data_IF_871712220945
#
_entry.id   IF_871712220945
#
_cell.length_a   1.000
_cell.length_b   1.000
_cell.length_c   1.000
_cell.angle_alpha   90.00
_cell.angle_beta   90.00
_cell.angle_gamma   90.00
#
_symmetry.space_group_name_H-M   'P 1'
#
loop_
_entity.id
_entity.type
_entity.pdbx_description
1 polymer ?
#
# COMPACT_ATOMS: atom_id res chain seq x y z
N UNK A 1 30.60 47.04 -9.62
CA UNK A 1 30.22 45.92 -10.55
C UNK A 1 30.42 44.35 -9.78
N UNK A 2 29.91 43.56 -10.20
CA UNK A 2 29.86 42.07 -10.16
C UNK A 2 31.20 41.80 -9.85
N UNK A 3 31.85 40.20 -9.81
CA UNK A 3 31.24 39.22 -9.13
C UNK A 3 32.01 38.54 -8.18
N UNK A 4 31.69 37.60 -7.63
CA UNK A 4 32.01 36.15 -7.25
C UNK A 4 33.24 35.40 -6.19
N UNK A 5 32.75 34.84 -5.37
CA UNK A 5 33.36 33.38 -4.88
C UNK A 5 33.26 32.87 -3.49
N UNK A 6 32.81 31.87 -3.24
CA UNK A 6 33.12 30.91 -2.28
C UNK A 6 33.60 31.26 -0.78
N UNK A 7 32.53 30.96 0.03
CA UNK A 7 32.38 30.63 2.02
C UNK A 7 31.54 29.50 2.12
N UNK A 8 31.30 28.27 2.36
CA UNK A 8 31.13 26.96 2.57
C UNK A 8 31.28 27.13 3.46
N UNK A 9 30.23 27.31 5.04
CA UNK A 9 30.16 26.11 5.10
C UNK A 9 29.04 26.32 6.64
N UNK A 10 28.19 25.49 6.83
CA UNK A 10 27.10 25.21 7.89
C UNK A 10 27.34 23.47 8.47
N UNK A 11 28.19 23.28 9.70
CA UNK A 11 28.29 21.96 9.58
C UNK A 11 26.55 20.54 9.58
N UNK A 12 26.46 20.33 8.58
CA UNK A 12 25.57 19.23 8.57
C UNK A 12 26.02 18.07 9.43
N UNK A 13 24.67 17.98 10.32
CA UNK A 13 25.41 16.56 11.15
C UNK A 13 23.79 15.77 10.88
N UNK A 14 24.39 14.58 10.35
CA UNK A 14 23.54 13.64 9.62
C UNK A 14 23.03 12.73 10.43
N UNK A 15 21.58 12.32 10.43
CA UNK A 15 20.58 11.44 10.51
C UNK A 15 21.20 10.62 9.14
N UNK A 16 21.55 9.33 9.37
CA UNK A 16 21.37 7.96 8.11
C UNK A 16 20.48 7.39 7.86
N UNK A 17 20.01 8.67 6.93
CA UNK A 17 18.52 8.31 6.05
C UNK A 17 17.76 9.90 5.92
N UNK A 18 17.84 10.96 6.71
CA UNK A 18 17.39 12.15 6.35
C UNK A 18 18.52 13.14 7.03
N UNK A 19 19.01 14.11 5.71
CA UNK A 19 19.46 15.26 6.03
C UNK A 19 18.83 16.30 5.98
N UNK A 20 18.96 17.37 6.58
CA UNK A 20 18.02 18.94 6.61
C UNK A 20 17.15 18.88 7.82
N UNK A 21 16.84 20.80 8.34
CA UNK A 21 16.65 20.92 9.50
C UNK A 21 14.88 20.37 9.46
N UNK A 22 14.43 19.83 10.20
CA UNK A 22 13.10 19.60 10.51
C UNK A 22 12.20 20.60 10.25
N UNK A 23 12.55 21.92 9.54
CA UNK A 23 11.78 22.49 9.29
C UNK A 23 11.07 22.58 7.70
N UNK A 24 9.95 21.63 7.65
CA UNK A 24 9.61 22.47 6.08
C UNK A 24 8.38 21.48 5.38
N UNK A 25 8.40 20.17 5.38
CA UNK A 25 7.97 19.06 5.18
C UNK A 25 6.55 18.48 5.64
N UNK A 26 6.10 18.87 6.84
CA UNK A 26 4.77 18.75 7.05
C UNK A 26 4.18 19.89 7.23
N UNK A 27 3.34 20.31 7.32
CA UNK A 27 2.08 21.65 7.76
C UNK A 27 0.62 21.52 7.75
N UNK A 28 0.07 22.25 8.13
CA UNK A 28 -1.35 22.20 8.17
C UNK A 28 -1.97 21.30 7.09
N UNK A 29 -1.50 21.43 6.06
CA UNK A 29 -2.23 21.00 4.27
C UNK A 29 -1.65 19.82 4.52
N UNK A 30 -0.85 19.19 5.28
CA UNK A 30 -0.09 17.66 5.03
C UNK A 30 -1.05 16.52 4.97
N UNK A 31 -1.43 15.69 4.25
CA UNK A 31 -2.16 14.51 3.78
C UNK A 31 -1.83 13.22 4.40
N UNK A 32 -2.53 12.62 5.52
CA UNK A 32 -2.15 11.45 5.93
C UNK A 32 -2.73 10.12 5.33
N UNK A 33 -1.86 9.01 4.88
CA UNK A 33 -1.87 8.17 4.59
C UNK A 33 -2.08 7.08 5.42
N UNK A 34 -2.04 5.95 6.14
CA UNK A 34 -2.63 4.67 6.85
C UNK A 34 -1.86 3.35 6.70
N UNK A 35 -1.39 2.55 7.49
CA UNK A 35 -1.23 1.16 7.42
C UNK A 35 -1.85 0.41 8.82
N UNK A 36 -2.76 -0.39 8.56
CA UNK A 36 -3.59 -0.82 9.80
C UNK A 36 -3.45 -2.73 9.77
N UNK A 37 -2.94 -2.82 10.92
CA UNK A 37 -2.04 -3.88 10.91
C UNK A 37 -1.93 -4.16 12.10
N UNK A 38 -1.45 -5.79 12.52
CA UNK A 38 -0.96 -5.90 13.92
C UNK A 38 -0.28 -7.69 13.90
N UNK A 39 0.81 -7.50 14.25
CA UNK A 39 1.35 -6.54 14.33
C UNK A 39 2.22 -6.19 13.53
N UNK A 40 2.83 -4.93 13.11
CA UNK A 40 3.46 -3.73 12.00
C UNK A 40 4.17 -2.78 11.94
N UNK A 41 5.22 -2.99 13.00
CA UNK A 41 5.98 -1.51 13.71
C UNK A 41 7.14 -2.12 12.43
N UNK A 42 7.30 -3.55 12.04
CA UNK A 42 8.35 -3.88 11.49
C UNK A 42 8.25 -3.40 9.56
N UNK A 43 7.27 -3.05 9.75
CA UNK A 43 6.99 -2.55 7.62
C UNK A 43 7.57 -2.07 7.47
N UNK A 44 8.10 -2.11 6.39
CA UNK A 44 8.51 -1.15 4.94
C UNK A 44 7.90 -0.03 4.52
N UNK A 45 6.55 -0.67 4.53
CA UNK A 45 6.13 0.11 3.95
C UNK A 45 6.23 2.15 3.95
N UNK A 46 6.35 2.45 5.54
CA UNK A 46 6.76 4.02 5.93
C UNK A 46 7.65 4.82 4.88
N UNK A 47 8.87 3.44 5.08
CA UNK A 47 10.57 4.05 4.63
C UNK A 47 9.89 4.62 2.71
N UNK A 48 9.28 3.30 2.16
CA UNK A 48 8.59 3.16 0.89
C UNK A 48 8.17 4.63 0.55
N UNK A 49 6.87 4.88 0.93
CA UNK A 49 5.91 5.53 0.42
C UNK A 49 6.45 6.76 0.95
N UNK A 50 7.24 7.09 1.93
CA UNK A 50 7.17 8.72 2.51
C UNK A 50 8.91 8.78 1.56
N UNK A 51 9.49 8.50 1.23
CA UNK A 51 10.35 8.47 0.37
C UNK A 51 9.81 9.00 -1.15
N UNK A 52 8.95 8.19 -1.58
CA UNK A 52 8.06 8.08 -2.45
C UNK A 52 7.43 9.98 -2.72
N UNK A 53 7.36 9.73 -1.68
CA UNK A 53 6.21 11.62 -1.00
C UNK A 53 7.22 12.32 -1.25
N UNK A 54 8.58 12.36 -0.52
CA UNK A 54 9.49 13.51 -0.86
C UNK A 54 10.58 13.27 -2.09
N UNK A 55 10.37 12.35 -2.59
CA UNK A 55 10.84 12.02 -4.27
C UNK A 55 9.90 13.03 -5.27
N UNK A 56 9.21 12.77 -5.02
CA UNK A 56 7.81 13.84 -6.16
C UNK A 56 7.40 14.67 -5.46
N UNK A 57 7.68 15.51 -4.15
CA UNK A 57 7.03 16.86 -4.08
C UNK A 57 5.47 16.64 -3.37
N UNK A 58 5.63 15.80 -2.98
CA UNK A 58 4.04 15.52 -2.62
C UNK A 58 3.67 15.73 -0.90
N UNK A 59 2.84 16.57 -0.45
CA UNK A 59 2.78 17.00 0.55
C UNK A 59 1.85 16.00 1.51
N UNK A 60 2.78 14.84 1.78
CA UNK A 60 1.90 13.30 2.39
C UNK A 60 2.70 12.75 2.92
N UNK A 61 1.94 12.30 4.33
CA UNK A 61 3.09 10.56 5.17
C UNK A 61 2.43 10.08 5.39
N UNK A 62 2.95 8.83 5.48
CA UNK A 62 2.77 7.46 5.92
C UNK A 62 3.05 7.39 7.33
N UNK A 63 1.85 6.48 7.74
CA UNK A 63 2.30 5.95 9.01
C UNK A 63 1.70 4.71 9.38
N UNK A 64 2.60 3.94 10.15
CA UNK A 64 1.69 2.44 10.66
C UNK A 64 1.04 2.65 11.73
N UNK A 65 -0.27 1.64 11.99
CA UNK A 65 -1.29 1.56 12.71
C UNK A 65 -1.18 0.43 13.57
N UNK A 66 -1.09 -0.21 14.42
CA UNK A 66 -1.46 -1.12 15.71
C UNK A 66 -2.45 -1.91 15.60
N UNK A 67 -3.76 -2.20 14.57
CA UNK A 67 -5.24 -1.96 14.51
C UNK A 67 -5.43 -3.66 14.21
N UNK A 68 -6.08 -4.43 15.43
CA UNK A 68 -6.31 -5.58 15.34
C UNK A 68 -8.06 -5.64 14.69
N UNK A 69 -8.34 -6.78 14.81
CA UNK A 69 -10.29 -6.99 14.15
C UNK A 69 -10.73 -6.12 15.24
N UNK A 70 -10.50 -6.03 16.41
CA UNK A 70 -11.34 -5.68 17.34
C UNK A 70 -11.36 -4.33 17.28
N UNK A 71 -10.44 -3.62 17.27
CA UNK A 71 -10.14 -1.98 17.30
C UNK A 71 -10.65 -1.35 15.50
N UNK A 72 -10.44 -2.53 14.46
CA UNK A 72 -10.62 -1.82 13.10
C UNK A 72 -11.70 -1.15 12.78
N UNK A 73 -13.13 -1.43 13.97
CA UNK A 73 -14.43 -0.16 12.96
C UNK A 73 -14.14 0.67 13.10
N UNK A 74 -13.72 1.15 14.36
CA UNK A 74 -13.15 2.38 14.62
C UNK A 74 -11.77 3.29 14.13
N UNK A 75 -11.13 2.88 13.69
CA UNK A 75 -10.04 2.81 12.47
C UNK A 75 -10.61 3.06 11.65
N UNK A 76 -11.59 2.42 11.24
CA UNK A 76 -12.23 3.08 9.24
C UNK A 76 -13.13 4.02 10.07
N UNK A 77 -14.01 4.47 10.98
CA UNK A 77 -14.28 5.13 11.36
C UNK A 77 -13.54 6.99 11.46
N UNK A 78 -12.86 6.31 12.09
CA UNK A 78 -11.62 7.83 12.48
C UNK A 78 -10.99 7.72 10.86
N UNK A 79 -10.68 6.85 10.27
CA UNK A 79 -10.52 7.44 8.97
C UNK A 79 -11.11 7.77 7.82
N UNK A 80 -12.42 8.26 7.95
CA UNK A 80 -13.49 9.22 7.86
C UNK A 80 -13.35 10.52 8.60
N UNK A 81 -13.35 10.40 9.61
CA UNK A 81 -13.77 11.47 10.36
C UNK A 81 -12.27 12.61 10.32
N UNK A 82 -10.90 12.19 10.44
CA UNK A 82 -9.84 12.53 10.06
C UNK A 82 -9.48 13.03 8.47
N UNK A 83 -10.33 12.60 7.68
CA UNK A 83 -10.00 13.09 6.20
C UNK A 83 -8.91 12.20 5.82
N UNK A 84 -8.71 11.00 6.46
CA UNK A 84 -7.51 10.52 5.50
C UNK A 84 -7.49 10.13 4.20
N UNK A 85 -6.56 10.06 3.48
CA UNK A 85 -6.97 9.81 2.22
C UNK A 85 -7.08 8.48 1.34
N UNK A 86 -6.54 7.60 2.64
CA UNK A 86 -6.52 5.90 2.77
C UNK A 86 -5.43 5.41 3.60
N UNK A 87 -5.91 3.90 3.16
CA UNK A 87 -4.95 2.97 4.20
C UNK A 87 -4.41 2.04 3.50
N UNK A 88 -3.43 1.31 3.73
CA UNK A 88 -3.11 -0.11 3.29
C UNK A 88 -3.64 -0.62 5.05
N UNK A 89 -4.10 -1.86 4.07
CA UNK A 89 -4.60 -3.23 5.13
C UNK A 89 -3.74 -4.47 4.97
N UNK A 90 -3.33 -4.93 6.52
CA UNK A 90 -2.36 -6.07 6.27
C UNK A 90 -3.18 -7.22 7.33
N UNK A 91 -2.61 -8.32 7.59
CA UNK A 91 -2.93 -9.06 8.71
C UNK A 91 -3.22 -8.10 10.13
N UNK A 92 -4.33 -8.54 10.18
CA UNK A 92 -5.69 -9.35 10.43
C UNK A 92 -6.62 -9.22 9.33
N UNK A 93 -6.74 -8.08 9.05
CA UNK A 93 -7.90 -7.14 8.71
C UNK A 93 -7.74 -7.41 7.12
N UNK A 94 -7.32 -8.10 6.77
CA UNK A 94 -7.69 -7.93 4.98
C UNK A 94 -9.12 -8.33 4.60
N UNK A 95 -9.57 -9.38 5.25
CA UNK A 95 -10.85 -9.34 4.86
C UNK A 95 -11.91 -8.76 6.12
N UNK A 96 -11.47 -8.74 7.08
CA UNK A 96 -12.47 -7.93 8.59
C UNK A 96 -12.62 -6.36 7.84
N UNK A 97 -12.25 -6.01 7.30
CA UNK A 97 -12.20 -4.90 7.08
C UNK A 97 -13.45 -4.44 5.78
N UNK A 98 -13.89 -5.60 5.05
CA UNK A 98 -14.71 -5.65 3.83
C UNK A 98 -16.23 -4.93 4.17
N UNK A 99 -16.65 -5.41 5.20
CA UNK A 99 -18.13 -4.41 6.03
C UNK A 99 -18.04 -3.30 6.08
N UNK A 100 -16.75 -2.50 6.41
CA UNK A 100 -16.99 -1.31 6.71
C UNK A 100 -16.51 -0.23 5.49
N UNK A 101 -16.56 -0.59 4.32
CA UNK A 101 -16.48 -0.25 2.70
C UNK A 101 -17.41 0.12 1.99
N UNK A 102 -17.53 0.80 1.54
CA UNK A 102 -18.91 1.47 0.70
C UNK A 102 -18.35 0.60 -0.78
N UNK A 103 -17.31 0.23 -1.05
CA UNK A 103 -17.13 0.27 -2.73
C UNK A 103 -15.76 -1.57 -2.42
N UNK A 104 -16.38 -2.14 -3.46
CA UNK A 104 -14.91 -3.08 -3.95
C UNK A 104 -14.79 -3.01 -5.42
N UNK A 105 -13.24 -2.98 -5.78
CA UNK A 105 -12.95 -3.46 -7.03
C UNK A 105 -13.43 -5.05 -7.04
N UNK A 106 -13.11 -5.24 -8.72
CA UNK A 106 -13.88 -7.05 -9.03
C UNK A 106 -12.94 -7.59 -8.66
N UNK A 107 -11.47 -7.00 -8.36
CA UNK A 107 -10.36 -8.19 -8.11
C UNK A 107 -10.67 -8.48 -6.70
N UNK A 108 -10.67 -7.81 -5.37
CA UNK A 108 -10.94 -7.70 -4.01
C UNK A 108 -12.39 -8.30 -4.20
N UNK A 109 -13.39 -7.92 -4.57
CA UNK A 109 -14.37 -9.12 -4.43
C UNK A 109 -14.58 -10.54 -4.34
N UNK A 110 -13.75 -10.59 -5.62
CA UNK A 110 -13.29 -12.33 -6.20
C UNK A 110 -12.38 -12.62 -5.33
N UNK A 111 -11.42 -11.99 -4.33
CA UNK A 111 -10.52 -12.40 -3.50
C UNK A 111 -11.07 -12.60 -2.11
N UNK A 112 -12.44 -11.82 -1.86
CA UNK A 112 -12.72 -11.69 -0.25
C UNK A 112 -11.33 -10.99 0.34
N UNK A 113 -10.43 -10.16 0.11
CA UNK A 113 -9.54 -9.40 0.44
C UNK A 113 -9.55 -8.13 0.02
N UNK A 114 -8.72 -7.42 0.97
CA UNK A 114 -8.50 -5.59 1.05
C UNK A 114 -7.56 -6.03 1.40
N UNK A 115 -6.04 -5.23 0.54
CA UNK A 115 -5.02 -4.53 0.87
C UNK A 115 -4.91 -2.86 0.80
N UNK A 116 -5.42 -2.31 0.36
CA UNK A 116 -5.23 -0.74 -0.16
C UNK A 116 -7.08 -0.30 0.11
N UNK A 117 -7.40 0.79 0.95
CA UNK A 117 -8.26 1.29 0.90
C UNK A 117 -8.36 2.88 0.14
N UNK A 118 -9.02 3.47 -0.52
CA UNK A 118 -9.17 5.27 -0.67
C UNK A 118 -10.14 5.69 -0.48
N UNK A 119 -9.83 6.78 0.35
CA UNK A 119 -11.14 7.51 0.54
C UNK A 119 -11.37 8.84 -0.40
N UNK A 120 -12.49 8.64 -1.19
CA UNK A 120 -12.61 9.75 -1.95
C UNK A 120 -14.04 10.59 -1.17
N UNK A 121 -13.95 11.62 -0.44
CA UNK A 121 -14.87 12.93 0.49
C UNK A 121 -15.83 12.12 1.21
N UNK A 122 -15.22 11.03 1.68
CA UNK A 122 -15.91 9.92 2.98
C UNK A 122 -16.77 8.91 2.03
N UNK A 123 -16.28 8.59 1.14
CA UNK A 123 -16.47 7.57 0.49
C UNK A 123 -15.16 5.93 0.14
N UNK A 124 -15.65 4.76 0.92
CA UNK A 124 -14.14 4.33 1.47
C UNK A 124 -14.08 3.00 0.24
N UNK A 125 -13.43 3.10 -0.97
CA UNK A 125 -13.22 1.60 -2.09
C UNK A 125 -12.08 0.86 -1.81
N UNK A 126 -12.64 -0.27 -1.59
CA UNK A 126 -11.61 -1.04 -1.47
C UNK A 126 -10.71 -2.08 -2.28
N UNK A 127 -9.32 -1.99 -2.17
CA UNK A 127 -8.77 -2.69 -3.54
C UNK A 127 -8.13 -3.73 -2.93
N UNK A 128 -7.70 -4.78 -3.96
CA UNK A 128 -6.30 -6.03 -3.71
C UNK A 128 -4.95 -5.20 -4.78
N UNK A 129 -3.96 -4.62 -4.06
CA UNK A 129 -3.15 -4.57 -5.61
C UNK A 129 -1.85 -5.53 -5.28
N UNK A 130 -1.86 -6.79 -4.53
CA UNK A 130 -0.70 -7.84 -4.46
C UNK A 130 -0.42 -8.44 -5.63
N UNK A 131 -1.64 -8.72 -6.75
CA UNK A 131 -2.07 -9.76 -7.59
C UNK A 131 -1.16 -8.45 -8.94
N UNK A 132 -1.87 -7.09 -8.87
CA UNK A 132 -1.92 -6.03 -9.73
C UNK A 132 -0.06 -5.73 -9.47
N UNK A 133 0.22 -5.77 -8.68
CA UNK A 133 1.89 -6.03 -8.13
C UNK A 133 2.66 -6.72 -8.79
N UNK A 134 2.50 -8.03 -8.90
CA UNK A 134 3.18 -9.26 -9.49
C UNK A 134 2.48 -9.16 -10.56
N UNK A 135 1.53 -9.03 -11.28
CA UNK A 135 1.54 -8.81 -12.93
C UNK A 135 2.33 -7.56 -13.53
N UNK A 136 2.13 -6.39 -12.60
CA UNK A 136 3.32 -5.65 -13.29
C UNK A 136 4.94 -6.04 -12.91
N UNK A 137 5.14 -6.77 -12.08
CA UNK A 137 6.56 -7.28 -11.83
C UNK A 137 7.22 -8.21 -13.06
N UNK A 138 6.46 -8.63 -13.60
CA UNK A 138 6.49 -9.66 -14.91
C UNK A 138 7.20 -8.63 -16.06
N UNK A 139 5.63 -8.09 -16.01
CA UNK A 139 5.78 -6.75 -17.43
C UNK A 139 6.92 -6.24 -17.43
N UNK A 140 7.33 -5.94 -16.25
CA UNK A 140 8.76 -4.57 -16.22
C UNK A 140 10.12 -5.87 -16.45
N UNK A 141 10.34 -7.40 -16.59
CA UNK A 141 10.80 -8.07 -17.09
C UNK A 141 10.81 -8.94 -18.42
N UNK A 142 9.79 -8.37 -19.17
CA UNK A 142 9.52 -9.09 -20.64
C UNK A 142 8.11 -10.13 -20.70
N UNK A 143 7.35 -10.35 -19.42
CA UNK A 143 6.97 -11.34 -19.42
C UNK A 143 5.22 -10.72 -19.27
N UNK A 144 4.31 -11.41 -19.94
CA UNK A 144 3.32 -11.58 -19.32
C UNK A 144 2.17 -12.66 -19.43
N UNK A 145 0.88 -12.18 -18.92
CA UNK A 145 0.37 -13.72 -18.47
C UNK A 145 -0.40 -13.88 -19.63
N UNK A 146 -1.31 -12.81 -20.10
CA UNK A 146 -2.11 -12.82 -21.22
C UNK A 146 -2.08 -14.06 -22.39
N UNK A 147 -2.59 -14.82 -22.53
CA UNK A 147 -2.68 -16.27 -23.15
C UNK A 147 -1.51 -17.46 -22.67
N UNK A 148 -1.19 -16.80 -21.51
CA UNK A 148 0.10 -18.01 -20.72
C UNK A 148 -0.69 -19.06 -19.89
N UNK A 149 -0.08 -20.11 -19.48
CA UNK A 149 -0.34 -21.27 -18.75
C UNK A 149 0.53 -21.01 -17.39
N UNK A 150 -0.34 -20.69 -16.13
CA UNK A 150 0.65 -20.41 -14.74
C UNK A 150 0.17 -21.46 -14.06
N UNK A 151 1.90 -21.83 -13.67
CA UNK A 151 1.44 -23.11 -12.00
C UNK A 151 1.29 -22.22 -11.30
N UNK A 152 0.84 -22.27 -9.77
CA UNK A 152 0.88 -21.29 -9.25
C UNK A 152 0.68 -22.38 -7.55
N UNK A 153 1.85 -22.07 -7.03
CA UNK A 153 2.21 -22.96 -5.15
C UNK A 153 1.71 -22.24 -4.36
N UNK A 154 0.58 -22.32 -3.77
CA UNK A 154 -0.16 -22.06 -2.87
C UNK A 154 -1.77 -21.90 -3.40
N UNK A 155 -2.45 -21.94 -2.13
CA UNK A 155 -3.64 -20.87 -2.20
C UNK A 155 -4.29 -19.91 -0.91
N UNK A 156 -2.85 -19.20 -0.60
CA UNK A 156 -3.15 -18.36 0.65
C UNK A 156 -3.00 -16.96 -0.52
N UNK A 157 -3.33 -15.71 1.08
CA UNK A 157 -3.37 -13.96 0.58
C UNK A 157 -2.89 -13.94 0.45
N UNK A 158 -1.18 -14.07 -0.39
CA UNK A 158 -0.23 -14.02 -1.98
C UNK A 158 -0.73 -14.46 -3.65
N UNK A 159 -1.14 -15.56 -3.34
CA UNK A 159 -1.77 -16.74 -4.33
C UNK A 159 -2.94 -16.22 -4.78
N UNK A 160 -3.99 -16.32 -3.89
CA UNK A 160 -5.39 -15.32 -4.33
C UNK A 160 -5.39 -14.70 -5.25
N UNK A 161 -5.04 -13.28 -4.78
CA UNK A 161 -4.90 -12.38 -6.03
C UNK A 161 -4.00 -12.11 -7.03
N UNK A 162 -3.10 -13.06 -6.99
CA UNK A 162 -2.12 -13.22 -7.94
C UNK A 162 -3.18 -14.30 -9.17
N UNK A 163 -3.78 -15.34 -9.02
CA UNK A 163 -4.85 -15.86 -9.62
C UNK A 163 -5.85 -15.17 -10.35
N UNK A 164 -6.24 -14.24 -9.04
CA UNK A 164 -7.84 -13.69 -9.67
C UNK A 164 -7.07 -12.45 -11.17
N UNK A 165 -5.73 -11.76 -10.54
CA UNK A 165 -5.75 -10.95 -11.32
C UNK A 165 -5.29 -11.31 -12.64
N UNK A 166 -4.12 -12.33 -12.63
CA UNK A 166 -4.09 -13.41 -13.36
C UNK A 166 -5.38 -13.77 -14.76
N UNK A 167 -5.96 -14.52 -14.04
CA UNK A 167 -7.42 -14.34 -15.01
C UNK A 167 -8.16 -13.44 -15.52
N UNK A 168 -8.21 -12.13 -15.01
CA UNK A 168 -8.46 -10.96 -15.25
C UNK A 168 -7.95 -10.42 -16.43
N UNK A 169 -6.59 -10.57 -16.42
CA UNK A 169 -5.62 -9.97 -17.32
C UNK A 169 -5.19 -11.08 -18.67
N UNK A 170 -5.94 -11.90 -18.47
CA UNK A 170 -6.03 -12.96 -19.80
C UNK A 170 -5.28 -14.33 -19.51
N UNK A 171 -4.80 -14.71 -18.71
CA UNK A 171 -4.24 -15.99 -18.68
C UNK A 171 -4.78 -16.86 -19.16
N UNK A 172 -4.49 -17.80 -19.93
CA UNK A 172 -5.27 -19.14 -20.63
C UNK A 172 -5.56 -20.04 -19.86
N UNK A 173 -4.86 -20.47 -18.83
CA UNK A 173 -5.04 -21.52 -17.54
C UNK A 173 -4.31 -21.49 -16.47
N UNK A 174 -5.08 -21.40 -15.25
CA UNK A 174 -4.17 -21.20 -13.88
C UNK A 174 -4.24 -22.83 -13.65
N UNK A 175 -3.29 -23.16 -13.01
CA UNK A 175 -2.85 -24.76 -12.53
C UNK A 175 -2.48 -24.33 -10.57
N UNK A 176 -3.26 -24.31 -10.09
CA UNK A 176 -3.28 -23.90 -8.72
C UNK A 176 -2.55 -25.64 -7.56
N UNK A 177 -1.49 -25.45 -6.82
CA UNK A 177 -0.83 -26.88 -6.27
C UNK A 177 -1.12 -26.30 -5.25
N UNK A 178 -1.63 -27.09 -3.67
CA UNK A 178 -1.22 -26.39 -2.22
C UNK A 178 -1.55 -27.59 -1.64
N UNK A 179 -1.43 -27.76 -0.38
CA UNK A 179 -1.19 -28.98 0.85
C UNK A 179 -2.57 -28.90 1.21
N UNK A 180 -2.90 -30.21 1.56
CA UNK A 180 -4.12 -30.28 2.33
C UNK A 180 -3.55 -29.93 3.89
N UNK A 181 -4.54 -28.47 4.63
CA UNK A 181 -4.47 -27.94 5.36
C UNK A 181 -5.69 -27.44 6.07
N UNK A 182 -5.40 -27.38 7.21
CA UNK A 182 -6.93 -27.30 7.53
C UNK A 182 -7.77 -25.92 7.48
#
# INVERSE_FOLDING_TARGET
>A
MEKDERSNKVEETTITGVNGPISGWLDGHTILIGLMAYPIRHSMSPTMHNNAFAKLGLNATYLCFEIDNERLPKAVEAMRTLGMRGSNVSMPNKKAIIPYLDELDKASEMCDAVNTVVNNNGVLKGYTTDGIGWVRALRKDGQDVKGKIITLAGAGGAATPIAVTSALEGAKEIRIFNIEDD
#
